data_IF_497121705082
#
_entry.id   IF_497121705082
#
_cell.length_a   1.000
_cell.length_b   1.000
_cell.length_c   1.000
_cell.angle_alpha   90.00
_cell.angle_beta   90.00
_cell.angle_gamma   90.00
#
_symmetry.space_group_name_H-M   'P 1'
#
loop_
_entity.id
_entity.type
_entity.pdbx_description
1 polymer ?
#
# COMPACT_ATOMS: atom_id res chain seq x y z
N UNK A 1 -4.62 -6.39 3.56
CA UNK A 1 -2.97 -7.19 3.71
C UNK A 1 -2.31 -6.21 4.86
N UNK A 2 -1.49 -6.26 5.30
CA UNK A 2 -0.73 -5.96 5.90
C UNK A 2 0.79 -5.89 5.22
N UNK A 3 1.80 -4.96 5.03
CA UNK A 3 2.89 -4.97 4.13
C UNK A 3 3.66 -3.99 5.50
N UNK A 4 5.34 -4.24 5.41
CA UNK A 4 6.15 -3.69 6.09
C UNK A 4 5.94 -2.70 5.38
N UNK A 5 6.70 -1.64 5.67
CA UNK A 5 7.26 -0.41 4.91
C UNK A 5 8.64 -0.78 4.06
N UNK A 6 9.37 -1.36 4.43
CA UNK A 6 10.60 -2.33 4.35
C UNK A 6 10.09 -2.91 3.19
N UNK A 7 9.26 -3.88 3.18
CA UNK A 7 8.69 -4.31 2.05
C UNK A 7 8.19 -3.72 1.00
N UNK A 8 7.12 -2.86 1.16
CA UNK A 8 6.31 -1.65 0.35
C UNK A 8 7.87 -1.08 -0.54
N UNK A 9 8.83 -0.68 0.08
CA UNK A 9 10.23 0.16 -0.84
C UNK A 9 10.38 -0.81 -1.71
N UNK A 10 10.80 -1.99 -1.33
CA UNK A 10 11.21 -3.05 -2.35
C UNK A 10 11.09 -3.39 -3.63
N UNK A 11 8.92 -3.49 -3.44
CA UNK A 11 7.93 -3.66 -4.57
C UNK A 11 7.21 -2.75 -4.23
N UNK A 12 7.45 -2.24 -4.30
CA UNK A 12 6.66 -0.85 -4.70
C UNK A 12 5.56 -0.71 -5.90
N UNK A 13 5.87 -0.95 -7.14
CA UNK A 13 4.83 -0.98 -8.66
C UNK A 13 3.93 -1.78 -7.81
N UNK A 14 4.39 -3.07 -7.65
CA UNK A 14 3.58 -4.17 -7.86
C UNK A 14 2.11 -4.17 -6.52
N UNK A 15 2.65 -3.20 -5.26
CA UNK A 15 1.73 -2.77 -4.30
C UNK A 15 0.97 -1.55 -4.87
N UNK A 16 1.51 -0.93 -5.52
CA UNK A 16 0.52 -0.21 -6.04
C UNK A 16 -0.01 -0.24 -7.11
N UNK A 17 -0.34 -1.51 -8.12
CA UNK A 17 -0.85 -1.76 -9.05
C UNK A 17 -1.82 -2.89 -8.04
N UNK A 18 -2.19 -3.31 -7.07
CA UNK A 18 -2.33 -3.90 -6.85
C UNK A 18 -3.82 -3.14 -5.37
N UNK A 19 -2.98 -1.72 -5.39
CA UNK A 19 -3.77 -0.84 -4.87
C UNK A 19 -4.62 -0.33 -5.88
N UNK A 20 -4.03 0.05 -6.90
CA UNK A 20 -4.80 0.66 -7.80
C UNK A 20 -6.31 -0.42 -8.54
N UNK A 21 -5.84 -1.36 -8.05
CA UNK A 21 -7.14 -2.61 -8.96
C UNK A 21 -8.19 -2.65 -7.58
N UNK A 22 -8.30 -1.89 -6.91
CA UNK A 22 -9.78 -1.39 -5.82
C UNK A 22 -8.71 -2.32 -4.60
N UNK A 23 -7.75 -3.23 -4.37
CA UNK A 23 -7.39 -3.41 -2.96
C UNK A 23 -7.14 -2.56 -2.07
N UNK A 24 -7.25 -2.50 -0.72
CA UNK A 24 -6.63 -1.62 0.42
C UNK A 24 -5.75 -2.40 1.67
N UNK A 25 -4.41 -2.42 1.13
CA UNK A 25 -3.36 -2.23 1.76
C UNK A 25 -2.55 -1.79 3.09
N UNK A 26 -2.81 -1.88 4.37
CA UNK A 26 -2.34 -1.44 5.32
C UNK A 26 -0.88 -1.22 5.56
N UNK A 27 0.41 -0.82 5.63
CA UNK A 27 1.51 -0.14 5.61
C UNK A 27 1.47 -0.13 6.69
N UNK A 28 2.43 -0.84 7.61
CA UNK A 28 3.18 -1.24 8.53
C UNK A 28 4.59 -0.54 8.92
N UNK A 29 4.51 0.21 9.91
CA UNK A 29 6.79 0.02 10.45
C UNK A 29 6.47 -0.40 11.48
N UNK A 30 7.24 -1.47 11.70
CA UNK A 30 7.72 -2.22 13.17
C UNK A 30 6.57 -2.93 13.47
N UNK A 31 5.44 -3.33 12.87
CA UNK A 31 4.20 -4.11 13.44
C UNK A 31 2.87 -2.87 13.45
N UNK A 32 3.72 -1.59 13.56
CA UNK A 32 2.29 -0.67 13.83
C UNK A 32 1.62 -0.14 12.63
N UNK A 33 0.44 -0.21 12.41
CA UNK A 33 -0.09 0.34 10.96
C UNK A 33 -0.11 1.50 11.29
N UNK A 34 1.05 2.60 10.38
CA UNK A 34 0.77 3.86 9.80
C UNK A 34 0.70 4.32 8.69
N UNK A 35 0.22 3.60 7.50
CA UNK A 35 -0.78 4.55 6.44
C UNK A 35 -1.81 3.18 5.73
N UNK A 36 -2.36 3.94 4.98
CA UNK A 36 -3.29 2.86 4.18
C UNK A 36 -2.55 3.19 2.44
N UNK A 37 -2.52 2.68 1.89
CA UNK A 37 -2.45 2.40 0.43
C UNK A 37 -3.64 2.07 -0.62
N UNK A 38 -3.96 3.11 -0.84
CA UNK A 38 -5.43 2.86 -1.46
C UNK A 38 -5.57 3.32 -2.78
N UNK A 39 -6.51 2.66 -3.62
CA UNK A 39 -7.00 3.17 -5.46
C UNK A 39 -7.43 4.82 -5.02
N UNK A 40 -6.31 5.47 -5.81
CA UNK A 40 -7.02 6.92 -6.13
C UNK A 40 -8.11 6.95 -6.51
N UNK A 41 -8.68 7.73 -5.97
CA UNK A 41 -10.12 8.70 -6.31
C UNK A 41 -10.65 9.39 -7.10
N UNK A 42 -9.32 9.68 -7.71
CA UNK A 42 -9.16 11.07 -8.39
C UNK A 42 -8.24 10.68 -9.20
N UNK A 43 -9.78 10.75 -10.87
CA UNK A 43 -9.30 11.13 -11.73
C UNK A 43 -9.44 12.71 -11.75
N UNK A 44 -8.17 13.85 -12.26
CA UNK A 44 -7.96 14.75 -12.39
C UNK A 44 -7.72 15.04 -14.11
#
# INVERSE_FOLDING_TARGET
MDVGIRELKAHLSHYVRRASQGETIRVTDRGRTTALLIPATADE
#
